data_IF_057700187608
#
_entry.id   IF_057700187608
#
_cell.length_a   1.000
_cell.length_b   1.000
_cell.length_c   1.000
_cell.angle_alpha   90.00
_cell.angle_beta   90.00
_cell.angle_gamma   90.00
#
_symmetry.space_group_name_H-M   'P 1'
#
loop_
_entity.id
_entity.type
_entity.pdbx_description
1 polymer ?
#
# COMPACT_ATOMS: atom_id res chain seq x y z
N UNK A 1 -23.76 5.90 -8.84
CA UNK A 1 -22.39 4.80 -8.62
C UNK A 1 -22.18 4.81 -6.76
N UNK A 2 -22.62 3.96 -5.97
CA UNK A 2 -21.65 4.28 -4.45
C UNK A 2 -20.38 4.29 -4.35
N UNK A 3 -19.42 4.23 -5.43
CA UNK A 3 -18.41 3.99 -5.57
C UNK A 3 -17.82 2.62 -5.34
N UNK A 4 -16.16 2.06 -5.65
CA UNK A 4 -16.25 0.83 -5.83
C UNK A 4 -14.91 0.30 -4.96
N UNK A 5 -15.62 -0.57 -4.02
CA UNK A 5 -14.10 -0.95 -3.50
C UNK A 5 -13.40 -1.58 -3.99
N UNK A 6 -11.43 -1.19 -3.31
CA UNK A 6 -10.48 -1.45 -4.45
C UNK A 6 -9.78 -2.15 -2.97
N UNK A 7 -9.25 -3.58 -3.21
CA UNK A 7 -8.11 -3.97 -2.08
C UNK A 7 -6.70 -4.47 -3.26
N UNK A 8 -5.97 -3.77 -2.86
CA UNK A 8 -4.41 -3.92 -3.77
C UNK A 8 -3.31 -4.34 -3.13
N UNK A 9 -2.70 -5.39 -3.18
CA UNK A 9 -1.56 -5.46 -3.38
C UNK A 9 -0.36 -5.09 -4.14
N UNK A 10 0.48 -4.00 -2.87
CA UNK A 10 1.28 -3.40 -3.59
C UNK A 10 2.51 -4.46 -3.47
N UNK A 11 3.45 -4.82 -4.26
CA UNK A 11 4.90 -5.21 -4.33
C UNK A 11 5.51 -4.03 -3.56
N UNK A 12 6.17 -4.76 -2.90
CA UNK A 12 7.21 -4.10 -1.65
C UNK A 12 8.05 -2.79 -2.34
N UNK A 13 8.74 -3.27 -3.10
CA UNK A 13 9.57 -2.48 -4.24
C UNK A 13 9.38 -1.40 -5.19
N UNK A 14 7.72 -1.22 -5.05
CA UNK A 14 7.22 -0.17 -5.62
C UNK A 14 6.95 0.80 -4.72
N UNK A 15 7.14 0.57 -3.27
CA UNK A 15 6.45 1.42 -2.64
C UNK A 15 7.81 2.86 -1.99
N UNK A 16 6.62 3.69 -2.67
CA UNK A 16 8.21 5.26 -2.30
C UNK A 16 8.47 5.33 -0.96
N UNK A 17 9.70 5.73 -0.30
CA UNK A 17 10.07 5.38 0.91
C UNK A 17 10.38 6.65 1.64
N UNK A 18 10.29 7.88 0.79
CA UNK A 18 10.75 9.43 1.14
C UNK A 18 9.51 10.17 1.09
N UNK A 19 8.22 9.90 1.15
CA UNK A 19 7.04 10.44 1.31
C UNK A 19 6.75 10.87 2.35
N UNK A 20 6.88 10.22 3.40
CA UNK A 20 6.85 11.01 4.95
C UNK A 20 8.56 11.27 5.71
N UNK A 21 8.84 11.99 6.13
CA UNK A 21 9.73 12.25 7.18
C UNK A 21 9.41 11.22 8.08
N UNK A 22 10.90 10.95 8.51
CA UNK A 22 11.38 9.98 10.07
C UNK A 22 10.76 10.37 11.29
N UNK A 23 11.45 11.62 11.53
CA UNK A 23 10.52 12.50 12.53
C UNK A 23 9.38 13.70 12.13
N UNK A 24 8.90 13.64 12.90
CA UNK A 24 7.86 15.31 13.19
C UNK A 24 6.71 14.80 12.25
N UNK A 25 5.64 15.19 11.99
CA UNK A 25 4.10 15.61 11.43
C UNK A 25 4.72 14.75 9.89
N UNK A 26 3.48 13.31 9.86
CA UNK A 26 3.71 12.80 8.95
C UNK A 26 3.20 12.96 7.62
N UNK A 27 2.02 14.23 7.85
CA UNK A 27 0.88 14.65 6.97
C UNK A 27 0.40 13.66 6.26
N UNK A 28 -0.30 14.13 4.95
CA UNK A 28 -1.05 13.31 3.92
C UNK A 28 -0.60 12.49 2.98
N UNK A 29 0.81 12.03 2.94
CA UNK A 29 1.12 11.62 1.35
C UNK A 29 0.27 11.36 0.47
N UNK A 30 0.43 11.07 -0.97
CA UNK A 30 -0.12 11.05 -1.45
C UNK A 30 0.69 10.32 -2.32
N UNK A 31 0.04 8.98 -3.19
CA UNK A 31 1.10 8.18 -3.93
C UNK A 31 -0.62 8.22 -5.08
N UNK A 32 0.39 8.04 -6.69
CA UNK A 32 -0.42 7.89 -7.71
C UNK A 32 -0.40 6.36 -8.33
N UNK A 33 -1.68 5.38 -7.99
CA UNK A 33 -1.50 4.45 -8.78
C UNK A 33 -1.83 4.83 -10.72
N UNK A 34 -1.06 4.21 -11.22
CA UNK A 34 -0.98 4.05 -13.08
C UNK A 34 -1.43 2.21 -13.33
N UNK A 35 -1.74 1.96 -14.54
CA UNK A 35 -2.32 0.94 -15.10
C UNK A 35 -1.08 1.06 -16.19
N UNK A 36 -0.60 -0.05 -15.88
CA UNK A 36 0.31 -0.37 -17.06
C UNK A 36 -0.40 -0.49 -18.85
N UNK A 37 0.44 -0.04 -19.67
CA UNK A 37 0.10 0.71 -20.69
C UNK A 37 -1.17 1.43 -20.66
N UNK A 38 -1.78 2.05 -19.51
CA UNK A 38 -2.80 3.18 -19.60
C UNK A 38 -2.42 4.32 -19.30
N UNK A 39 -1.70 4.74 -18.19
CA UNK A 39 -1.04 5.68 -17.37
C UNK A 39 -1.94 6.05 -16.46
N UNK A 40 -1.94 7.12 -15.31
CA UNK A 40 -2.39 7.30 -14.27
C UNK A 40 -4.20 7.18 -14.23
N UNK A 41 -4.25 6.16 -13.47
CA UNK A 41 -5.75 6.01 -12.96
C UNK A 41 -6.51 6.43 -11.49
N UNK A 42 -5.59 6.63 -10.44
CA UNK A 42 -6.05 7.11 -9.66
C UNK A 42 -5.39 7.71 -8.43
N UNK A 43 -5.88 8.67 -8.01
CA UNK A 43 -4.75 9.49 -6.51
C UNK A 43 -4.97 8.54 -5.52
N UNK A 44 -3.97 8.11 -4.62
CA UNK A 44 -4.35 7.67 -3.38
C UNK A 44 -4.02 8.68 -2.51
N UNK A 45 -4.59 9.67 -1.22
CA UNK A 45 -4.34 10.42 -0.16
C UNK A 45 -4.65 9.78 0.71
N UNK A 46 -2.93 9.39 1.42
CA UNK A 46 -2.99 8.41 2.45
C UNK A 46 -2.64 9.03 4.35
N UNK A 47 -3.05 8.29 4.92
CA UNK A 47 -2.29 8.90 6.14
C UNK A 47 -1.26 8.56 6.41
N UNK A 48 -0.48 9.68 6.79
CA UNK A 48 1.21 9.68 7.36
C UNK A 48 1.33 9.16 8.41
N UNK A 49 0.73 8.15 9.14
CA UNK A 49 1.07 7.62 10.27
C UNK A 49 0.87 6.04 10.10
N UNK A 50 -0.21 5.49 9.56
CA UNK A 50 -0.21 4.58 8.79
C UNK A 50 0.93 4.26 7.79
N UNK A 51 0.97 5.49 6.36
CA UNK A 51 2.40 4.91 6.13
C UNK A 51 3.73 4.79 6.52
N UNK A 52 4.37 5.50 7.55
CA UNK A 52 5.56 5.40 8.30
C UNK A 52 5.19 4.12 9.23
N UNK A 53 4.19 3.43 9.41
CA UNK A 53 3.91 1.82 10.26
C UNK A 53 4.05 0.94 9.33
N UNK A 54 3.71 1.14 8.20
CA UNK A 54 4.19 0.49 6.82
C UNK A 54 5.43 0.17 6.81
N UNK A 55 6.35 1.63 6.24
CA UNK A 55 7.78 1.34 6.12
C UNK A 55 8.01 0.74 7.08
N UNK A 56 7.88 1.49 8.27
CA UNK A 56 8.47 0.45 9.62
C UNK A 56 8.68 -0.94 9.53
N UNK A 57 7.78 -1.61 9.24
CA UNK A 57 7.38 -3.08 9.03
C UNK A 57 8.17 -3.71 7.93
N UNK A 58 8.40 -3.14 6.58
CA UNK A 58 8.94 -3.25 5.44
C UNK A 58 10.32 -3.43 5.99
N UNK A 59 10.95 -2.29 7.06
CA UNK A 59 12.28 -2.46 7.14
C UNK A 59 12.65 -3.50 8.56
N UNK A 60 11.89 -4.10 9.38
CA UNK A 60 11.54 -4.80 10.21
C UNK A 60 12.09 -6.41 9.38
N UNK A 61 10.99 -6.95 8.67
CA UNK A 61 10.68 -8.10 8.56
C UNK A 61 11.22 -7.93 6.49
N UNK A 62 11.73 -7.16 6.33
CA UNK A 62 12.28 -6.93 4.64
C UNK A 62 11.13 -7.22 3.70
N UNK A 63 11.34 -6.96 2.21
CA UNK A 63 10.14 -6.58 1.10
C UNK A 63 9.38 -8.20 1.07
N UNK A 64 10.30 -9.40 1.11
CA UNK A 64 9.98 -10.74 1.15
C UNK A 64 8.74 -11.40 2.45
N UNK A 65 8.88 -10.59 3.57
CA UNK A 65 8.60 -11.04 4.94
C UNK A 65 7.48 -10.28 5.17
N UNK A 66 6.42 -9.17 4.14
CA UNK A 66 5.46 -8.31 4.68
C UNK A 66 4.72 -8.39 3.67
N UNK A 67 3.10 -8.60 3.49
CA UNK A 67 2.74 -7.88 2.15
C UNK A 67 1.74 -6.39 2.44
N UNK A 68 1.79 -6.14 1.57
CA UNK A 68 1.80 -4.45 1.34
C UNK A 68 0.24 -4.68 1.20
N UNK A 69 -0.66 -3.88 1.06
CA UNK A 69 -2.05 -3.54 1.22
C UNK A 69 -2.64 -2.05 1.24
N UNK A 70 -2.74 -1.73 -0.52
CA UNK A 70 -3.33 -0.51 -0.24
C UNK A 70 -5.02 -0.90 -0.64
N UNK A 71 -6.05 -0.31 0.32
CA UNK A 71 -7.25 -0.30 0.52
C UNK A 71 -7.79 1.42 0.28
N UNK A 72 -9.34 1.51 -0.18
CA UNK A 72 -10.39 2.20 -0.09
C UNK A 72 -11.48 2.37 -0.67
N UNK A 73 -11.87 2.71 -1.04
CA UNK A 73 -13.19 3.83 -2.10
C UNK A 73 -12.95 4.39 -3.33
N UNK A 74 -12.46 3.44 -4.88
CA UNK A 74 -12.58 4.55 -6.04
C UNK A 74 -14.02 5.27 -6.20
N UNK A 75 -14.53 6.70 -6.33
CA UNK A 75 -14.69 7.38 -6.91
C UNK A 75 -14.12 8.48 -7.89
N UNK A 76 -15.30 9.18 -8.43
CA UNK A 76 -14.95 9.87 -9.48
C UNK A 76 -14.32 11.10 -8.91
N UNK A 77 -13.20 12.23 -9.33
CA UNK A 77 -11.91 12.60 -8.43
C UNK A 77 -12.55 13.76 -9.49
N UNK A 78 -12.21 15.28 -8.63
CA UNK A 78 -12.54 16.23 -9.90
C UNK A 78 -11.32 16.28 -10.85
N UNK A 79 -11.77 16.40 -12.23
CA UNK A 79 -11.09 16.39 -13.62
C UNK A 79 -10.68 15.47 -14.29
N UNK A 80 -12.34 14.29 -13.98
CA UNK A 80 -11.84 13.16 -14.33
C UNK A 80 -11.14 11.74 -14.27
N UNK A 81 -9.86 12.08 -13.48
CA UNK A 81 -9.26 10.89 -12.63
C UNK A 81 -10.00 10.52 -11.45
N UNK A 82 -10.15 9.28 -11.62
CA UNK A 82 -11.17 8.75 -10.32
C UNK A 82 -9.96 9.05 -8.80
N UNK A 83 -10.36 9.32 -7.74
CA UNK A 83 -9.65 8.92 -6.07
C UNK A 83 -9.94 7.81 -5.33
N UNK A 84 -8.72 7.78 -5.07
CA UNK A 84 -9.14 6.72 -3.81
C UNK A 84 -9.67 7.38 -2.39
N UNK A 85 -10.60 7.18 -1.85
CA UNK A 85 -11.32 8.00 -0.89
C UNK A 85 -11.30 6.80 0.20
N UNK A 86 -10.84 7.46 1.66
CA UNK A 86 -10.49 6.62 2.54
C UNK A 86 -9.61 6.00 2.61
N UNK A 87 -8.21 6.09 1.60
CA UNK A 87 -7.05 5.32 1.30
C UNK A 87 -6.36 4.80 2.67
N UNK A 88 -6.03 3.44 2.78
CA UNK A 88 -5.41 3.39 3.77
C UNK A 88 -4.34 2.13 3.46
N UNK A 89 -3.36 2.36 3.99
CA UNK A 89 -2.16 1.49 3.70
C UNK A 89 -1.73 0.75 5.12
N UNK A 90 -1.32 -0.66 4.42
CA UNK A 90 -0.80 -1.49 5.89
C UNK A 90 -0.18 -2.61 5.52
N UNK A 91 0.84 -3.04 6.03
CA UNK A 91 1.86 -3.85 5.91
C UNK A 91 1.73 -4.86 6.70
N UNK A 92 1.03 -6.31 6.22
CA UNK A 92 0.97 -7.25 7.21
C UNK A 92 1.70 -8.49 7.10
N UNK A 93 2.94 -8.52 8.47
CA UNK A 93 3.58 -9.65 8.27
C UNK A 93 3.72 -10.88 7.76
N UNK A 94 4.32 -11.64 7.11
CA UNK A 94 3.95 -13.23 6.31
C UNK A 94 4.42 -13.72 7.28
N UNK A 95 3.54 -14.57 8.22
CA UNK A 95 4.60 -15.51 9.34
C UNK A 95 5.23 -16.28 8.72
N UNK A 96 6.26 -17.01 9.03
CA UNK A 96 7.25 -17.84 8.40
C UNK A 96 6.52 -19.14 7.88
N UNK A 97 6.01 -19.75 6.25
CA UNK A 97 6.04 -21.07 6.31
C UNK A 97 6.56 -22.02 7.28
N UNK A 98 5.83 -22.88 7.93
CA UNK A 98 6.30 -23.90 8.78
C UNK A 98 7.26 -24.39 7.99
N UNK A 99 8.30 -24.62 7.69
CA UNK A 99 9.26 -25.49 6.54
C UNK A 99 8.04 -27.26 6.34
N UNK A 100 8.28 -27.02 5.67
CA UNK A 100 7.47 -28.75 5.19
C UNK A 100 8.51 -29.67 5.84
N UNK A 101 8.21 -30.37 7.32
CA UNK A 101 8.50 -31.47 7.58
C UNK A 101 8.77 -32.89 6.66
N UNK A 102 9.48 -33.12 6.44
CA UNK A 102 9.48 -33.84 5.14
C UNK A 102 8.94 -35.31 5.00
N UNK A 103 7.53 -35.21 4.29
CA UNK A 103 7.54 -36.72 3.70
C UNK A 103 8.67 -37.01 3.17
N UNK A 104 9.51 -38.13 3.85
CA UNK A 104 10.35 -38.45 3.31
C UNK A 104 11.50 -39.18 4.75
N UNK A 105 11.02 -40.59 5.10
CA UNK A 105 11.74 -41.89 4.89
C UNK A 105 11.09 -42.98 5.35
#
# INVERSE_FOLDING_TARGET
LKGLKVLQPIPAELVPRDLVPPDGPAGNPAITLELEGVGPVCTAVLNGKSYRRMLKALAEHGPEGVTILLQGTLKPGPGGLPVLEGAGISAVPRSPAAPAEGAGA
#
